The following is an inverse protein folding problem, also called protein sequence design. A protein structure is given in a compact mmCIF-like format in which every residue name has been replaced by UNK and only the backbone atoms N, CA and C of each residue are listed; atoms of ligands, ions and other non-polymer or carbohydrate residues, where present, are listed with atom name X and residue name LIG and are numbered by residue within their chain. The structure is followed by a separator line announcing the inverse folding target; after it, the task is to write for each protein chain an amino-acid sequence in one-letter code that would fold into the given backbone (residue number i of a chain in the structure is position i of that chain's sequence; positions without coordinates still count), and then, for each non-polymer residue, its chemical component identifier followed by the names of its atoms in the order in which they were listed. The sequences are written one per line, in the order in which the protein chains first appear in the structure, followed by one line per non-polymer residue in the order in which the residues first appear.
data_IF_058361771899
#
_entry.id   IF_058361771899
#
_cell.length_a   1.000
_cell.length_b   1.000
_cell.length_c   1.000
_cell.angle_alpha   90.00
_cell.angle_beta   90.00
_cell.angle_gamma   90.00
#
_symmetry.space_group_name_H-M   'P 1'
#
loop_
_entity.id
_entity.type
_entity.pdbx_description
1 polymer ?
#
# COMPACT_ATOMS: atom_id res chain seq x y z
N UNK A 1 -8.28 5.22 -21.74
CA UNK A 1 -8.44 5.21 -19.59
C UNK A 1 -7.37 4.98 -19.30
N UNK A 2 -7.36 3.50 -18.93
CA UNK A 2 -6.25 2.78 -18.40
C UNK A 2 -4.97 2.53 -18.91
N UNK A 3 -5.19 2.59 -20.23
CA UNK A 3 -3.76 2.70 -20.85
C UNK A 3 -2.86 3.97 -21.35
N UNK A 4 -3.93 5.24 -21.04
CA UNK A 4 -3.21 6.47 -21.10
C UNK A 4 -2.79 6.87 -19.72
N UNK A 5 -3.44 6.06 -18.32
CA UNK A 5 -3.27 6.27 -17.18
C UNK A 5 -1.39 5.50 -16.75
N UNK A 6 -1.74 4.57 -17.67
CA UNK A 6 -0.97 3.68 -17.70
C UNK A 6 0.84 4.42 -18.24
N UNK A 7 0.25 4.94 -19.21
CA UNK A 7 1.43 5.37 -20.05
C UNK A 7 1.77 6.81 -19.63
N UNK A 8 0.96 7.46 -18.90
CA UNK A 8 1.58 8.74 -18.45
C UNK A 8 2.21 8.55 -16.78
N UNK A 9 1.67 6.89 -16.40
CA UNK A 9 2.62 6.97 -14.82
C UNK A 9 4.17 6.46 -15.11
N UNK A 10 4.12 5.62 -16.95
CA UNK A 10 5.61 5.25 -16.63
C UNK A 10 6.46 6.55 -17.44
N UNK A 11 5.67 7.65 -18.17
CA UNK A 11 6.51 8.62 -18.48
C UNK A 11 7.11 9.65 -16.81
N UNK A 12 5.86 9.70 -16.19
CA UNK A 12 6.48 10.10 -14.81
C UNK A 12 7.23 9.45 -13.83
N UNK A 13 7.61 7.78 -13.75
CA UNK A 13 8.77 7.54 -13.47
C UNK A 13 10.26 7.86 -13.72
N UNK A 14 10.12 8.72 -14.74
CA UNK A 14 10.89 9.62 -15.14
C UNK A 14 11.68 10.87 -14.53
N UNK A 15 10.08 11.34 -14.06
CA UNK A 15 10.28 12.79 -13.59
C UNK A 15 11.54 12.60 -12.29
N UNK A 16 12.09 13.60 -11.64
CA UNK A 16 12.82 14.06 -10.97
C UNK A 16 12.31 13.72 -9.55
N UNK A 17 10.31 14.14 -9.66
CA UNK A 17 9.79 14.25 -8.66
C UNK A 17 9.77 12.87 -8.00
N UNK A 18 9.05 12.03 -8.84
CA UNK A 18 8.99 10.62 -8.73
C UNK A 18 10.38 9.58 -8.23
N UNK A 19 11.19 10.55 -8.95
CA UNK A 19 12.55 9.56 -8.62
C UNK A 19 12.83 10.16 -7.26
N UNK A 20 12.78 11.19 -7.02
CA UNK A 20 13.23 11.68 -5.50
C UNK A 20 12.14 10.79 -4.26
N UNK A 21 11.15 10.75 -4.58
CA UNK A 21 9.91 9.83 -3.21
C UNK A 21 10.61 8.34 -3.66
N UNK A 22 11.05 7.66 -4.78
CA UNK A 22 11.25 6.24 -4.34
C UNK A 22 12.50 6.50 -3.97
N UNK A 23 13.76 7.11 -4.18
CA UNK A 23 14.38 7.31 -3.00
C UNK A 23 14.67 7.47 -1.75
N UNK A 24 13.75 8.62 -1.69
CA UNK A 24 13.20 8.94 -0.24
C UNK A 24 12.83 7.48 0.02
N UNK A 25 11.73 6.93 -0.48
CA UNK A 25 11.11 5.55 0.16
C UNK A 25 12.35 4.42 0.37
N UNK A 26 13.48 4.14 -0.69
CA UNK A 26 14.56 3.06 -0.37
C UNK A 26 15.20 3.54 0.71
N UNK A 27 15.71 4.90 0.68
CA UNK A 27 16.70 5.48 1.72
C UNK A 27 16.12 5.34 2.91
N UNK A 28 14.68 5.76 3.57
CA UNK A 28 14.01 5.21 4.51
C UNK A 28 13.59 4.04 4.92
N UNK A 29 13.32 3.09 4.31
CA UNK A 29 13.37 1.97 4.14
C UNK A 29 14.66 1.09 4.57
N UNK A 30 15.40 1.40 3.90
CA UNK A 30 16.88 1.19 4.38
C UNK A 30 18.01 1.41 5.89
N UNK A 31 17.10 2.63 5.67
CA UNK A 31 17.76 3.74 7.40
C UNK A 31 17.14 3.20 8.43
N UNK A 32 15.74 2.87 8.43
CA UNK A 32 15.12 2.07 9.19
C UNK A 32 15.80 0.74 9.39
N UNK A 33 16.02 -0.81 8.53
CA UNK A 33 16.19 -1.71 8.77
C UNK A 33 17.86 -1.41 9.58
N UNK A 34 18.68 -0.69 9.27
CA UNK A 34 20.00 -0.18 9.74
C UNK A 34 19.87 0.41 11.02
N UNK A 35 18.88 0.93 11.03
CA UNK A 35 18.78 1.47 12.91
C UNK A 35 17.95 0.41 13.96
N UNK A 36 17.14 -0.37 13.37
CA UNK A 36 16.57 -1.65 13.98
C UNK A 36 17.51 -2.18 14.37
N UNK A 37 18.54 -2.80 13.47
CA UNK A 37 19.83 -3.92 13.54
C UNK A 37 21.12 -3.10 15.10
N UNK A 38 21.25 -1.52 14.59
CA UNK A 38 21.88 -0.72 15.17
C UNK A 38 20.95 -1.15 16.88
N UNK A 39 19.99 -0.98 16.65
CA UNK A 39 19.58 -0.86 18.09
C UNK A 39 19.65 -2.41 18.82
N UNK A 40 19.32 -3.15 17.86
CA UNK A 40 19.20 -4.78 18.15
C UNK A 40 20.58 -4.81 18.98
N UNK A 41 21.45 -4.24 18.23
CA UNK A 41 23.07 -5.05 18.90
C UNK A 41 23.44 -4.05 20.27
N UNK A 42 23.16 -2.84 19.96
CA UNK A 42 23.70 -1.83 20.97
C UNK A 42 22.77 -2.32 22.51
N UNK A 43 21.45 -2.45 22.13
CA UNK A 43 20.88 -3.09 23.31
C UNK A 43 20.55 -4.65 24.08
N UNK A 44 21.38 -4.96 22.88
CA UNK A 44 21.59 -6.63 23.09
C UNK A 44 21.95 -7.34 24.59
N UNK A 45 21.39 -7.75 25.13
CA UNK A 45 21.69 -7.62 26.70
C UNK A 45 22.87 -8.92 26.94
N UNK A 46 24.27 -8.43 27.21
CA UNK A 46 25.48 -9.08 26.85
C UNK A 46 25.31 -10.01 28.14
N UNK A 47 24.59 -9.66 29.43
CA UNK A 47 24.76 -10.59 30.83
C UNK A 47 23.58 -11.66 30.83
N UNK A 48 23.08 -11.72 29.96
CA UNK A 48 22.64 -12.78 29.36
C UNK A 48 23.22 -14.01 28.28
N UNK A 49 24.37 -14.74 28.93
CA UNK A 49 24.57 -15.54 28.30
C UNK A 49 24.67 -16.77 28.44
N UNK A 50 24.22 -17.98 27.59
CA UNK A 50 24.39 -19.21 27.85
C UNK A 50 25.65 -20.26 28.09
N UNK A 51 26.54 -19.64 27.61
CA UNK A 51 28.14 -19.87 27.52
C UNK A 51 28.43 -20.54 26.45
N UNK A 52 27.16 -21.33 25.25
CA UNK A 52 27.60 -21.64 24.41
C UNK A 52 27.55 -20.30 23.11
N UNK A 53 28.74 -19.91 22.39
CA UNK A 53 28.59 -19.39 21.42
C UNK A 53 27.30 -19.29 20.34
N UNK A 54 27.43 -20.29 20.00
CA UNK A 54 26.13 -20.82 18.90
C UNK A 54 24.90 -20.87 19.22
N UNK A 55 24.28 -20.61 20.70
CA UNK A 55 23.16 -20.46 21.09
C UNK A 55 22.70 -19.14 21.29
N UNK A 56 24.04 -17.96 21.86
CA UNK A 56 23.40 -17.04 22.17
C UNK A 56 23.32 -15.78 20.50
N UNK A 57 23.96 -16.17 19.73
CA UNK A 57 24.05 -16.29 18.19
C UNK A 57 22.79 -16.68 18.20
N UNK A 58 22.23 -17.84 17.95
CA UNK A 58 21.25 -18.47 17.20
C UNK A 58 19.84 -17.65 18.44
N UNK A 59 19.81 -17.48 19.57
CA UNK A 59 19.03 -16.51 20.19
C UNK A 59 18.98 -14.70 19.61
N UNK A 60 20.33 -14.30 19.09
CA UNK A 60 20.71 -13.06 18.50
C UNK A 60 19.79 -12.71 17.29
N UNK A 61 19.93 -13.80 16.28
CA UNK A 61 19.19 -14.03 15.46
C UNK A 61 17.14 -13.97 15.25
N UNK A 62 17.12 -14.97 16.02
CA UNK A 62 15.90 -15.06 16.44
C UNK A 62 15.46 -13.75 16.96
N UNK A 63 15.67 -12.91 17.34
CA UNK A 63 14.87 -11.78 18.14
C UNK A 63 15.27 -11.03 17.59
N UNK A 64 16.33 -10.87 16.73
CA UNK A 64 16.79 -9.81 15.56
C UNK A 64 15.72 -9.54 14.52
N UNK A 65 15.25 -11.30 13.96
CA UNK A 65 14.59 -11.42 12.70
C UNK A 65 13.02 -11.31 13.23
N UNK A 66 12.83 -11.52 14.56
CA UNK A 66 11.38 -11.48 15.04
C UNK A 66 10.80 -10.08 15.33
N UNK A 67 12.27 -9.26 15.88
CA UNK A 67 11.70 -7.60 15.72
C UNK A 67 12.04 -6.83 14.38
N UNK A 68 12.53 -7.62 13.61
CA UNK A 68 12.25 -7.11 12.35
C UNK A 68 11.38 -6.81 11.39
N UNK A 69 10.77 -8.56 12.24
CA UNK A 69 9.38 -9.08 11.30
C UNK A 69 8.43 -8.36 11.75
N UNK A 70 7.88 -8.05 13.12
CA UNK A 70 6.94 -7.10 13.44
C UNK A 70 7.05 -5.67 13.29
N UNK A 71 8.10 -5.12 13.35
CA UNK A 71 8.31 -3.72 13.10
C UNK A 71 8.84 -3.08 11.95
N UNK A 72 9.21 -3.80 10.95
CA UNK A 72 9.59 -3.81 9.67
C UNK A 72 7.69 -3.35 8.52
N UNK A 73 6.75 -3.96 8.96
CA UNK A 73 5.27 -3.60 8.43
C UNK A 73 4.92 -2.38 9.34
N UNK A 74 5.14 -2.06 10.41
CA UNK A 74 4.82 -1.03 10.73
C UNK A 74 5.21 0.25 10.33
N UNK A 75 6.62 0.60 10.29
CA UNK A 75 7.56 1.59 9.50
C UNK A 75 7.27 1.49 7.74
N UNK A 76 7.03 0.28 7.21
CA UNK A 76 6.75 0.45 5.98
C UNK A 76 5.49 1.45 5.62
N UNK A 77 4.66 0.75 6.22
CA UNK A 77 3.36 1.09 6.16
C UNK A 77 2.98 2.89 6.60
N UNK A 78 4.23 3.42 7.46
CA UNK A 78 3.79 4.79 7.73
C UNK A 78 4.71 5.42 6.35
N UNK A 79 5.89 4.99 6.24
CA UNK A 79 6.38 5.73 4.63
C UNK A 79 5.19 6.16 3.87
N UNK A 80 4.95 4.28 3.82
CA UNK A 80 4.11 4.38 2.15
C UNK A 80 2.81 5.47 2.49
N UNK A 81 2.20 5.85 3.52
CA UNK A 81 0.93 6.72 3.43
C UNK A 81 1.58 8.23 3.08
N UNK A 82 2.65 8.71 3.77
CA UNK A 82 3.42 10.19 3.46
C UNK A 82 4.12 9.42 1.60
N UNK A 83 4.17 8.91 1.45
CA UNK A 83 4.46 8.69 0.31
C UNK A 83 2.97 8.89 -0.97
N UNK A 84 2.07 8.13 -0.73
CA UNK A 84 0.91 7.81 -1.45
C UNK A 84 0.52 9.80 -1.30
N UNK A 85 0.05 10.26 -0.25
CA UNK A 85 0.10 11.61 -0.29
C UNK A 85 0.58 12.39 -1.19
N UNK A 86 2.15 12.63 -1.19
CA UNK A 86 2.87 13.29 -2.08
C UNK A 86 2.92 12.99 -3.29
N UNK A 87 3.10 11.65 -3.67
CA UNK A 87 2.29 11.34 -5.25
C UNK A 87 0.84 12.48 -5.56
N UNK A 88 0.07 12.13 -4.94
CA UNK A 88 -1.43 12.48 -5.35
C UNK A 88 -1.10 14.21 -5.58
N UNK A 89 -0.27 14.57 -4.52
CA UNK A 89 -0.19 15.97 -4.40
C UNK A 89 0.54 16.73 -5.86
N UNK A 90 1.43 15.68 -5.80
CA UNK A 90 2.61 15.95 -7.29
C UNK A 90 1.87 15.66 -8.29
N UNK A 91 0.87 15.17 -8.37
CA UNK A 91 -0.20 14.78 -9.93
C UNK A 91 -1.34 15.67 -9.78
N UNK A 92 -1.97 16.24 -8.51
CA UNK A 92 -2.41 17.12 -8.34
C UNK A 92 -1.95 18.47 -9.47
N UNK A 93 -0.78 18.71 -8.79
CA UNK A 93 0.20 20.09 -9.21
C UNK A 93 -0.26 19.60 -10.75
N UNK A 94 0.50 19.10 -11.38
CA UNK A 94 0.73 18.58 -13.17
C UNK A 94 -0.13 18.71 -13.74
N UNK A 95 -1.42 17.68 -13.39
CA UNK A 95 -2.47 17.51 -13.92
C UNK A 95 -3.56 18.01 -13.86
N UNK A 96 -3.99 18.48 -12.92
CA UNK A 96 -5.43 19.05 -11.76
C UNK A 96 -5.04 20.06 -10.87
N UNK A 97 -4.22 21.39 -11.90
CA UNK A 97 -3.61 22.65 -10.89
C UNK A 97 -5.23 23.48 -10.53
N UNK A 98 -6.34 23.18 -11.16
CA UNK A 98 -7.40 23.93 -10.52
C UNK A 98 -8.63 22.86 -9.50
N UNK A 99 -7.94 21.92 -8.80
CA UNK A 99 -8.65 20.91 -8.09
C UNK A 99 -7.72 20.44 -7.28
N UNK A 100 -7.19 21.24 -6.81
CA UNK A 100 -5.72 20.72 -5.45
C UNK A 100 -6.67 20.23 -3.93
N UNK A 101 -6.64 19.35 -3.55
CA UNK A 101 -6.88 19.45 -2.76
C UNK A 101 -6.52 20.30 -1.22
N UNK A 102 -7.75 20.55 -0.55
CA UNK A 102 -7.05 21.47 0.67
C UNK A 102 -8.06 21.20 1.64
N UNK A 103 -8.78 19.90 1.90
CA UNK A 103 -9.11 19.58 2.92
C UNK A 103 -8.57 18.74 3.97
N UNK A 104 -8.94 19.33 5.29
CA UNK A 104 -8.53 19.08 6.99
C UNK A 104 -9.22 17.81 6.74
N UNK A 105 -8.90 16.29 7.12
CA UNK A 105 -9.11 15.36 7.40
C UNK A 105 -9.81 14.83 8.52
N UNK A 106 -10.52 14.88 9.32
CA UNK A 106 -10.48 14.64 10.68
C UNK A 106 -9.79 13.13 11.25
N UNK A 107 -9.07 13.31 12.27
CA UNK A 107 -8.28 12.00 12.66
C UNK A 107 -9.74 11.05 12.72
N UNK A 108 -10.41 11.38 13.47
CA UNK A 108 -12.07 10.21 13.76
C UNK A 108 -12.30 9.49 12.55
N UNK A 109 -12.28 9.99 11.40
CA UNK A 109 -12.45 10.01 10.04
C UNK A 109 -11.91 8.82 9.54
N UNK A 110 -10.81 9.36 9.61
CA UNK A 110 -9.51 7.97 9.44
C UNK A 110 -9.51 7.38 10.46
N UNK A 111 -9.48 7.12 11.32
CA UNK A 111 -9.13 6.12 12.51
C UNK A 111 -10.48 5.26 12.39
N UNK A 112 -11.89 5.78 12.08
CA UNK A 112 -12.80 4.91 11.91
C UNK A 112 -13.01 4.05 10.59
N UNK A 113 -12.60 5.04 9.44
CA UNK A 113 -12.33 4.11 7.70
C UNK A 113 -11.44 3.08 8.14
N UNK A 114 -10.01 3.11 8.61
CA UNK A 114 -8.41 2.41 8.91
C UNK A 114 -9.55 0.59 9.55
N UNK A 115 -9.88 1.39 10.66
CA UNK A 115 -10.58 0.10 11.82
C UNK A 115 -11.60 -0.50 10.74
N UNK A 116 -12.97 -0.43 9.76
CA UNK A 116 -13.54 -0.80 9.14
C UNK A 116 -12.39 -1.61 7.96
N UNK A 117 -11.81 -1.07 7.40
CA UNK A 117 -10.48 -1.70 6.58
C UNK A 117 -10.01 -2.40 7.45
N UNK A 118 -9.59 -2.83 7.99
CA UNK A 118 -8.76 -3.97 8.80
C UNK A 118 -10.22 -4.83 9.04
N UNK A 119 -10.84 -4.46 9.76
CA UNK A 119 -12.16 -5.75 10.00
C UNK A 119 -12.62 -6.40 8.35
N UNK A 120 -12.84 -5.51 7.75
CA UNK A 120 -12.85 -6.27 6.09
C UNK A 120 -11.60 -6.86 5.24
N UNK A 121 -10.77 -6.45 5.45
CA UNK A 121 -9.41 -7.17 5.00
C UNK A 121 -9.25 -8.46 5.76
N UNK A 122 -9.35 -8.54 7.45
CA UNK A 122 -9.34 -9.88 8.23
C UNK A 122 -10.67 -10.75 7.51
N UNK A 123 -11.76 -10.41 7.54
CA UNK A 123 -13.15 -11.05 7.54
C UNK A 123 -12.72 -11.51 5.77
N UNK A 124 -12.41 -10.39 5.07
CA UNK A 124 -12.31 -11.38 3.49
C UNK A 124 -11.32 -12.27 3.12
N UNK A 125 -10.03 -11.93 3.95
CA UNK A 125 -8.75 -12.45 4.05
C UNK A 125 -9.09 -14.44 4.39
N UNK A 126 -10.17 -14.02 5.76
CA UNK A 126 -10.34 -15.30 6.47
C UNK A 126 -11.25 -16.14 5.90
N UNK A 127 -12.28 -15.13 5.53
CA UNK A 127 -13.28 -16.23 3.93
C UNK A 127 -12.46 -16.66 2.75
N UNK A 128 -11.85 -16.05 2.49
CA UNK A 128 -11.17 -16.76 0.96
C UNK A 128 -9.85 -17.47 1.18
N UNK A 129 -9.61 -17.95 2.65
CA UNK A 129 -8.70 -18.97 2.33
C UNK A 129 -9.16 -20.36 2.02
N UNK A 130 -10.15 -20.92 2.50
CA UNK A 130 -11.46 -21.89 2.01
C UNK A 130 -10.90 -22.48 0.21
N UNK A 131 -11.40 -20.83 -0.38
CA UNK A 131 -11.13 -21.02 -1.79
C UNK A 131 -10.10 -20.84 -1.92
N UNK A 132 -9.22 -20.35 -1.62
CA UNK A 132 -7.92 -20.21 -2.32
C UNK A 132 -7.19 -21.79 -1.68
N UNK A 133 -7.59 -22.53 -1.33
CA UNK A 133 -6.95 -24.11 -0.65
C UNK A 133 -7.63 -24.79 -2.03
N UNK A 134 -8.63 -24.73 -2.25
CA UNK A 134 -9.66 -25.02 -3.11
C UNK A 134 -9.48 -24.92 -4.64
N UNK A 135 -8.89 -23.85 -5.03
CA UNK A 135 -8.57 -23.24 -6.10
C UNK A 135 -7.13 -23.76 -6.73
N UNK A 136 -7.25 -23.74 -5.69
CA UNK A 136 -4.95 -24.19 -6.05
C UNK A 136 -5.09 -25.78 -6.26
N UNK A 137 -5.47 -26.50 -5.52
CA UNK A 137 -5.70 -27.98 -5.96
C UNK A 137 -6.73 -28.18 -7.10
N UNK A 138 -7.81 -27.48 -7.49
CA UNK A 138 -8.24 -27.63 -8.85
C UNK A 138 -7.92 -27.26 -10.00
N UNK A 139 -7.29 -26.14 -9.81
CA UNK A 139 -7.03 -25.05 -11.43
C UNK A 139 -5.11 -25.08 -11.58
N UNK A 140 -4.48 -25.98 -11.02
CA UNK A 140 -3.17 -25.46 -10.95
C UNK A 140 -2.92 -23.96 -10.38
N UNK A 141 -3.33 -23.96 -9.46
CA UNK A 141 -2.91 -22.13 -9.14
C UNK A 141 -3.71 -21.66 -10.35
N UNK A 142 -4.16 -21.28 -11.08
CA UNK A 142 -4.85 -20.23 -11.68
C UNK A 142 -5.72 -19.72 -11.02
N UNK A 143 -7.18 -19.89 -10.81
CA UNK A 143 -7.60 -19.54 -9.71
C UNK A 143 -7.58 -18.69 -8.97
N UNK A 144 -6.32 -19.47 -8.37
CA UNK A 144 -5.82 -18.80 -6.57
C UNK A 144 -4.95 -17.37 -7.05
N UNK A 145 -4.48 -17.37 -8.28
CA UNK A 145 -4.22 -16.30 -8.51
C UNK A 145 -5.31 -15.42 -9.09
N UNK A 146 -6.30 -15.77 -10.31
CA UNK A 146 -7.58 -14.83 -10.31
C UNK A 146 -8.31 -14.19 -9.05
N UNK A 147 -8.40 -15.38 -8.15
CA UNK A 147 -9.12 -14.99 -6.39
C UNK A 147 -8.18 -13.97 -6.14
N UNK A 148 -6.84 -13.94 -5.91
CA UNK A 148 -6.58 -12.74 -5.53
C UNK A 148 -6.23 -11.65 -6.13
N UNK A 149 -6.06 -11.58 -7.38
CA UNK A 149 -6.27 -9.84 -7.84
C UNK A 149 -7.55 -9.81 -8.19
N UNK A 150 -8.61 -10.67 -7.68
CA UNK A 150 -9.72 -9.74 -7.41
C UNK A 150 -10.57 -9.95 -6.06
N UNK A 151 -9.66 -10.55 -4.71
CA UNK A 151 -10.26 -10.04 -3.74
C UNK A 151 -9.08 -8.86 -3.20
N UNK A 152 -7.76 -8.98 -3.50
CA UNK A 152 -6.68 -7.69 -2.92
C UNK A 152 -7.20 -6.61 -3.81
N UNK A 153 -7.69 -6.70 -5.27
CA UNK A 153 -7.90 -5.44 -6.45
C UNK A 153 -9.02 -4.36 -5.53
N UNK A 154 -10.44 -5.62 -5.24
CA UNK A 154 -11.17 -4.47 -3.89
C UNK A 154 -10.76 -4.19 -2.89
N UNK A 155 -9.70 -4.71 -2.37
CA UNK A 155 -8.83 -4.14 -1.04
C UNK A 155 -8.67 -2.89 -1.53
N UNK A 156 -7.63 -3.30 -2.43
CA UNK A 156 -6.34 -1.66 -2.60
C UNK A 156 -7.40 -1.00 -3.35
N UNK A 157 -8.06 -1.38 -4.48
CA UNK A 157 -9.85 -0.34 -4.81
C UNK A 157 -9.41 0.19 -3.82
N UNK A 158 -10.56 0.22 -2.64
CA UNK A 158 -10.92 0.65 -2.16
C UNK A 158 -10.29 1.72 -0.69
N UNK A 159 -9.03 0.99 -0.68
CA UNK A 159 -8.08 1.83 0.31
C UNK A 159 -7.83 3.06 -0.71
N UNK A 160 -7.29 2.99 -2.02
CA UNK A 160 -6.51 3.51 -2.35
C UNK A 160 -7.68 4.95 -2.97
N UNK A 161 -8.89 4.45 -3.31
CA UNK A 161 -10.25 5.15 -3.35
C UNK A 161 -10.48 6.27 -2.11
N UNK A 162 -10.45 5.21 -0.92
CA UNK A 162 -10.49 6.55 0.07
C UNK A 162 -9.45 7.76 0.48
N UNK A 163 -8.12 7.01 0.07
CA UNK A 163 -7.02 7.64 0.42
C UNK A 163 -7.12 9.34 -0.28
N UNK A 164 -7.17 9.01 -1.82
CA UNK A 164 -7.34 10.08 -2.49
C UNK A 164 -8.68 11.19 -2.23
N UNK A 165 -9.90 10.24 -2.48
CA UNK A 165 -11.12 10.95 -1.94
C UNK A 165 -11.45 11.86 -1.11
N UNK A 166 -10.54 10.94 -0.10
CA UNK A 166 -10.77 12.00 1.41
C UNK A 166 -10.52 13.39 1.53
N UNK A 167 -9.61 13.54 0.43
CA UNK A 167 -8.51 14.94 0.44
C UNK A 167 -9.68 15.76 -0.48
N UNK A 168 -10.60 15.20 -1.03
CA UNK A 168 -11.61 16.30 -1.43
C UNK A 168 -12.91 16.28 -1.39
N UNK A 169 -13.54 15.61 -0.27
CA UNK A 169 -14.77 15.23 0.31
C UNK A 169 -14.68 14.29 1.60
N UNK A 170 -16.35 14.66 2.08
CA UNK A 170 -16.45 13.85 3.36
C UNK A 170 -16.68 12.74 3.66
N UNK A 171 -16.45 11.96 4.37
CA UNK A 171 -16.35 10.34 4.18
C UNK A 171 -17.61 9.49 3.86
N UNK A 172 -18.55 10.33 3.98
CA UNK A 172 -19.90 9.97 3.58
C UNK A 172 -20.58 9.95 2.18
N UNK A 173 -19.63 11.28 1.28
CA UNK A 173 -19.28 11.46 -0.44
C UNK A 173 -18.23 10.05 -0.91
N UNK A 174 -17.43 10.01 -0.01
CA UNK A 174 -16.43 9.07 -0.29
C UNK A 174 -17.04 7.81 -0.60
N UNK A 175 -17.89 7.19 0.44
CA UNK A 175 -18.21 5.85 0.45
C UNK A 175 -19.36 5.93 -0.77
N UNK A 176 -20.42 7.13 -0.87
CA UNK A 176 -21.04 7.10 -1.74
C UNK A 176 -20.33 7.43 -3.68
N UNK A 177 -19.38 7.98 -3.57
CA UNK A 177 -18.65 7.85 -4.99
C UNK A 177 -18.16 6.24 -5.32
N UNK A 178 -17.69 5.73 -4.36
CA UNK A 178 -17.12 4.30 -4.02
C UNK A 178 -18.34 3.44 -4.78
N UNK A 179 -19.13 3.23 -4.24
CA UNK A 179 -20.11 2.56 -4.63
C UNK A 179 -21.01 2.90 -5.61
N UNK A 180 -21.35 4.39 -6.36
CA UNK A 180 -21.58 4.74 -8.08
C UNK A 180 -20.63 4.29 -8.24
N UNK A 181 -19.14 4.39 -8.71
CA UNK A 181 -17.86 3.79 -8.89
C UNK A 181 -17.55 2.57 -9.29
N UNK A 182 -18.23 1.36 -8.35
CA UNK A 182 -17.25 0.69 -8.09
C UNK A 182 -16.80 -0.31 -8.91
N UNK A 183 -16.82 -0.57 -9.85
CA UNK A 183 -16.45 -1.17 -11.17
C UNK A 183 -14.64 -0.15 -11.63
N UNK A 184 -15.00 1.04 -11.75
CA UNK A 184 -13.66 1.38 -12.01
C UNK A 184 -12.90 1.65 -10.86
N UNK A 185 -12.95 1.51 -9.83
CA UNK A 185 -12.58 1.42 -8.77
C UNK A 185 -11.70 0.20 -8.06
N UNK A 186 -12.57 -1.02 -8.58
CA UNK A 186 -12.08 -2.52 -8.42
C UNK A 186 -11.22 -2.71 -9.58
N UNK A 187 -11.56 -2.05 -10.87
CA UNK A 187 -10.51 -1.87 -12.03
C UNK A 187 -8.86 -1.44 -11.76
N UNK A 188 -8.78 -0.33 -11.19
CA UNK A 188 -7.83 0.40 -10.50
C UNK A 188 -7.40 -0.50 -9.66
N UNK A 189 -8.03 -0.79 -8.56
CA UNK A 189 -7.40 -1.98 -7.57
C UNK A 189 -6.96 -3.26 -8.41
N UNK A 190 -7.25 -3.47 -9.03
CA UNK A 190 -7.58 -4.51 -9.71
C UNK A 190 -5.44 -5.00 -10.16
N UNK A 191 -5.14 -3.95 -11.26
CA UNK A 191 -4.66 -3.45 -11.88
C UNK A 191 -3.09 -3.13 -10.35
N UNK A 192 -3.85 -2.48 -9.14
CA UNK A 192 -2.55 -2.24 -8.43
C UNK A 192 -2.00 -3.50 -7.93
N UNK A 193 -3.15 -4.53 -7.30
CA UNK A 193 -2.87 -6.12 -6.84
C UNK A 193 -2.29 -6.62 -7.65
N UNK A 194 -2.36 -6.67 -9.31
CA UNK A 194 -1.39 -7.19 -10.28
C UNK A 194 -0.12 -6.53 -10.52
N UNK A 195 0.27 -5.30 -10.08
CA UNK A 195 1.74 -4.95 -10.33
C UNK A 195 2.55 -5.76 -8.75
N UNK A 196 1.76 -5.70 -7.87
CA UNK A 196 2.40 -6.64 -6.27
C UNK A 196 2.71 -7.86 -6.68
N UNK A 197 2.09 -8.89 -7.73
CA UNK A 197 2.79 -9.94 -8.01
C UNK A 197 4.05 -9.87 -8.75
N UNK A 198 4.15 -8.96 -9.47
CA UNK A 198 5.53 -9.08 -10.23
C UNK A 198 7.10 -8.29 -9.53
N UNK A 199 7.97 -9.50 -8.86
CA UNK A 199 9.05 -8.93 -8.46
C UNK A 199 10.01 -7.48 -8.81
N UNK A 200 10.27 -6.87 -8.06
CA UNK A 200 10.79 -5.98 -8.09
C UNK A 200 9.53 -4.77 -8.92
N UNK A 201 8.97 -5.10 -9.69
CA UNK A 201 7.50 -4.02 -9.78
C UNK A 201 6.52 -3.46 -8.32
N UNK A 202 6.43 -4.17 -8.02
CA UNK A 202 6.00 -4.12 -6.43
C UNK A 202 6.22 -3.20 -5.32
N UNK A 203 7.72 -2.91 -5.33
CA UNK A 203 8.04 -1.44 -5.20
C UNK A 203 7.50 -0.33 -5.55
N UNK A 204 7.45 -0.18 -6.63
CA UNK A 204 6.58 0.89 -7.42
C UNK A 204 5.40 0.56 -7.28
N UNK A 205 4.42 -0.11 -7.28
CA UNK A 205 3.43 -0.30 -7.25
C UNK A 205 2.39 0.72 -6.31
N UNK A 206 2.54 0.76 -4.50
CA UNK A 206 2.11 1.89 -3.99
C UNK A 206 2.34 3.34 -5.13
N UNK A 207 3.37 3.51 -5.17
CA UNK A 207 3.78 4.84 -6.01
C UNK A 207 2.67 4.59 -7.51
N UNK A 208 2.59 3.75 -8.34
CA UNK A 208 1.53 3.99 -9.49
C UNK A 208 0.66 3.92 -8.93
N UNK A 209 -0.17 3.12 -8.00
CA UNK A 209 -1.48 2.75 -7.42
C UNK A 209 -2.28 4.44 -6.92
N UNK A 210 -1.21 5.28 -5.90
CA UNK A 210 -1.64 6.38 -5.56
C UNK A 210 -1.51 7.34 -7.01
N UNK A 211 -0.86 7.11 -8.17
CA UNK A 211 -0.76 8.28 -9.02
C UNK A 211 -2.48 7.77 -9.84
N UNK A 212 -2.68 6.54 -10.26
CA UNK A 212 -3.86 5.69 -11.12
C UNK A 212 -4.92 6.11 -10.17
N UNK A 213 -4.95 6.04 -9.30
CA UNK A 213 -6.19 6.53 -8.54
C UNK A 213 -6.77 8.09 -8.57
N UNK A 214 -5.87 8.94 -8.20
CA UNK A 214 -5.70 10.44 -8.40
C UNK A 214 -6.03 10.34 -9.89
N UNK A 215 -5.92 9.73 -11.24
CA UNK A 215 -6.61 10.15 -12.43
C UNK A 215 -7.76 9.58 -12.20
N UNK A 216 -8.20 8.40 -11.84
CA UNK A 216 -9.30 7.68 -11.59
C UNK A 216 -10.61 8.37 -11.19
N UNK A 217 -9.84 9.20 -10.21
CA UNK A 217 -10.79 10.05 -9.05
C UNK A 217 -11.14 10.88 -10.03
N UNK A 218 -10.16 12.01 -10.25
CA UNK A 218 -10.55 13.08 -11.35
C UNK A 218 -11.35 12.97 -12.28
N UNK A 219 -11.16 12.08 -13.38
CA UNK A 219 -11.70 11.61 -14.39
C UNK A 219 -13.54 11.57 -14.00
N UNK A 220 -13.77 10.74 -12.62
CA UNK A 220 -15.34 10.65 -12.24
C UNK A 220 -16.30 11.64 -11.36
N UNK A 221 -14.85 13.11 -11.46
CA UNK A 221 -15.50 13.71 -10.80
C UNK A 221 -16.06 14.85 -12.23
N UNK A 222 -15.18 14.60 -13.51
CA UNK A 222 -15.61 15.22 -14.47
C UNK A 222 -16.84 14.45 -14.99
N UNK A 223 -17.11 13.04 -14.72
CA UNK A 223 -18.36 13.09 -15.29
C UNK A 223 -19.68 13.19 -14.67
N UNK A 224 -19.65 13.48 -13.91
CA UNK A 224 -20.43 13.99 -12.47
C UNK A 224 -20.97 14.56 -12.54
#
# INVERSE_FOLDING_TARGET
MIATALNRTWQQLLHPKFRSVFLTSLAAAGLSLVLLISLTVAYWPEEYTSGYEWIDNAGFFLVGSLATYILFPAISTTVMSMIADQIADAVEDEYYPHRRADRKIPITDVVLSSAKLMLVVIVCNLIALVPYIFLFFLTGGIGTLALFIALNGYLMGREYWELVAMRHMPMQDVRRGRKKYKEKVFTGGALIAGLFLIPFVNLLAPIIGASVMTHIFHHLADDA
#
